data_IF_618953635295
#
_entry.id   IF_618953635295
#
_cell.length_a   1.000
_cell.length_b   1.000
_cell.length_c   1.000
_cell.angle_alpha   90.00
_cell.angle_beta   90.00
_cell.angle_gamma   90.00
#
_symmetry.space_group_name_H-M   'P 1'
#
loop_
_entity.id
_entity.type
_entity.pdbx_description
1 polymer ?
#
# COMPACT_ATOMS: atom_id res chain seq x y z
N UNK A 1 -30.41 -11.53 0.60
CA UNK A 1 -29.38 -11.57 0.73
C UNK A 1 -28.77 -11.92 0.92
N UNK A 2 -28.78 -12.02 0.67
CA UNK A 2 -27.76 -12.14 1.08
C UNK A 2 -26.81 -12.09 0.90
N UNK A 3 -27.10 -12.70 1.68
CA UNK A 3 -25.74 -12.56 1.54
C UNK A 3 -25.22 -13.40 1.43
N UNK A 4 -24.70 -13.45 0.02
CA UNK A 4 -23.95 -14.34 -0.40
C UNK A 4 -22.47 -13.42 -0.35
N UNK A 5 -21.48 -14.66 -0.01
CA UNK A 5 -20.23 -13.91 0.38
C UNK A 5 -20.09 -13.31 -1.04
N UNK A 6 -19.71 -11.65 -0.90
CA UNK A 6 -19.80 -11.07 -1.79
C UNK A 6 -18.51 -10.84 -2.40
N UNK A 7 -18.75 -11.57 -3.50
CA UNK A 7 -17.32 -11.49 -4.14
C UNK A 7 -16.95 -10.07 -5.12
N UNK A 8 -18.30 -9.16 -4.92
CA UNK A 8 -17.88 -8.00 -5.87
C UNK A 8 -17.91 -6.90 -5.28
N UNK A 9 -17.00 -7.19 -4.02
CA UNK A 9 -16.73 -5.94 -3.31
C UNK A 9 -14.89 -6.04 -3.42
N UNK A 10 -14.42 -4.76 -4.16
CA UNK A 10 -12.78 -4.80 -4.27
C UNK A 10 -12.79 -3.40 -2.85
N UNK A 11 -11.99 -4.37 -1.95
CA UNK A 11 -11.54 -3.31 -1.05
C UNK A 11 -10.15 -3.00 -1.41
N UNK A 12 -9.97 -1.68 -1.53
CA UNK A 12 -8.71 -1.31 -1.92
C UNK A 12 -8.13 0.10 -0.32
N UNK A 13 -6.73 0.09 -0.07
CA UNK A 13 -6.08 0.46 0.81
C UNK A 13 -6.07 1.86 0.89
N UNK A 14 -4.55 1.90 1.85
CA UNK A 14 -4.58 3.25 1.45
C UNK A 14 -3.79 4.07 0.89
N UNK A 15 -3.32 4.77 -0.03
CA UNK A 15 -1.62 4.32 -0.47
C UNK A 15 -1.03 4.21 -1.37
N UNK A 16 -2.67 3.09 -2.51
CA UNK A 16 -2.28 2.61 -3.67
C UNK A 16 -2.19 3.20 -5.22
N UNK A 17 -1.24 2.69 -5.61
CA UNK A 17 -1.39 3.00 -6.76
C UNK A 17 -1.22 2.20 -8.13
N UNK A 18 -2.77 2.36 -8.56
CA UNK A 18 -3.36 1.52 -10.03
C UNK A 18 -2.98 2.25 -10.89
N UNK A 19 -2.02 1.28 -11.88
CA UNK A 19 -1.17 1.61 -13.09
C UNK A 19 -2.74 1.93 -14.37
N UNK A 20 -2.42 2.65 -15.15
CA UNK A 20 -3.54 2.49 -16.49
C UNK A 20 -4.52 1.51 -16.79
N UNK A 21 -5.63 1.55 -17.22
CA UNK A 21 -6.27 0.18 -17.75
C UNK A 21 -5.95 -1.18 -16.78
N UNK A 22 -6.00 -0.72 -15.56
CA UNK A 22 -5.65 -2.55 -14.63
C UNK A 22 -6.90 -2.84 -14.69
N UNK A 23 -6.87 -4.01 -14.57
CA UNK A 23 -8.52 -4.91 -13.68
C UNK A 23 -8.26 -5.40 -13.15
N UNK A 24 -9.27 -4.85 -12.00
CA UNK A 24 -9.23 -5.50 -10.48
C UNK A 24 -10.81 -6.42 -10.44
N UNK A 25 -10.31 -7.79 -10.23
CA UNK A 25 -11.44 -8.60 -9.96
C UNK A 25 -12.47 -8.81 -9.16
N UNK A 26 -13.49 -8.62 -8.59
CA UNK A 26 -14.53 -8.82 -7.91
C UNK A 26 -13.94 -9.95 -6.32
N UNK A 27 -14.08 -8.88 -5.38
CA UNK A 27 -13.86 -9.64 -4.29
C UNK A 27 -11.84 -9.84 -4.25
N UNK A 28 -11.16 -9.04 -4.59
CA UNK A 28 -9.65 -8.79 -4.35
C UNK A 28 -9.76 -7.51 -3.16
N UNK A 29 -9.18 -8.07 -2.49
CA UNK A 29 -8.51 -6.71 -1.59
C UNK A 29 -6.94 -6.64 -1.57
N UNK A 30 -6.83 -4.92 -2.34
CA UNK A 30 -5.53 -4.71 -2.01
C UNK A 30 -5.44 -3.76 -0.77
N UNK A 31 -4.09 -4.07 -0.70
CA UNK A 31 -3.54 -3.50 1.08
C UNK A 31 -2.75 -2.17 0.61
N UNK A 32 -2.46 -2.06 1.91
CA UNK A 32 -2.03 -0.44 2.31
C UNK A 32 -0.80 -0.76 1.25
N UNK A 33 -0.51 0.79 0.71
CA UNK A 33 0.76 1.41 0.17
C UNK A 33 0.99 -0.13 -1.03
N UNK A 34 0.38 -0.88 -1.64
CA UNK A 34 0.55 -1.72 -3.18
C UNK A 34 0.44 -0.73 -4.44
N UNK A 35 0.94 -1.35 -5.23
CA UNK A 35 1.47 -1.26 -6.46
C UNK A 35 1.17 -2.21 -7.89
N UNK A 36 0.04 -1.40 -8.28
CA UNK A 36 -0.41 -2.42 -9.33
C UNK A 36 0.14 -1.97 -10.94
N UNK A 37 1.28 -2.66 -11.34
CA UNK A 37 1.68 -1.97 -12.54
C UNK A 37 0.48 -1.88 -13.85
N UNK A 38 0.49 -1.08 -14.60
CA UNK A 38 -0.44 -0.66 -16.18
C UNK A 38 -0.81 -2.22 -16.42
N UNK A 39 -1.89 -2.36 -17.11
CA UNK A 39 -2.69 -3.53 -17.90
C UNK A 39 -2.14 -4.55 -17.43
N UNK A 40 -2.47 -4.63 -15.40
CA UNK A 40 -2.43 -5.74 -14.61
C UNK A 40 -3.78 -6.63 -14.83
N UNK A 41 -4.10 -7.79 -14.66
CA UNK A 41 -5.69 -8.17 -14.23
C UNK A 41 -5.22 -8.69 -12.86
N UNK A 42 -5.89 -8.70 -11.83
CA UNK A 42 -5.59 -8.52 -10.48
C UNK A 42 -6.82 -9.37 -10.23
N UNK A 43 -6.03 -10.70 -10.09
CA UNK A 43 -7.63 -11.71 -9.56
C UNK A 43 -7.62 -12.28 -8.24
N UNK A 44 -6.41 -12.41 -7.08
CA UNK A 44 -5.72 -12.73 -5.58
C UNK A 44 -5.19 -11.28 -5.22
N UNK A 45 -5.97 -11.13 -4.00
CA UNK A 45 -5.07 -10.22 -3.09
C UNK A 45 -3.93 -9.74 -3.12
N UNK A 46 -3.70 -8.79 -2.86
CA UNK A 46 -1.92 -8.16 -2.87
C UNK A 46 -2.17 -7.58 -1.85
N UNK A 47 -0.95 -8.14 -1.09
CA UNK A 47 -0.53 -7.44 0.32
C UNK A 47 -0.24 -6.03 0.33
N UNK A 48 -0.03 -5.66 1.31
CA UNK A 48 0.28 -4.42 1.51
C UNK A 48 1.79 -4.06 1.63
N UNK A 49 2.35 -3.21 0.51
CA UNK A 49 3.37 -2.76 0.19
C UNK A 49 4.15 -3.83 -1.02
N UNK A 50 3.30 -4.17 -1.81
CA UNK A 50 4.07 -5.03 -2.61
C UNK A 50 3.68 -4.57 -3.99
N UNK A 51 4.51 -5.31 -5.00
CA UNK A 51 4.75 -4.49 -6.79
C UNK A 51 3.73 -6.02 -6.99
N UNK A 52 2.46 -5.77 -7.94
CA UNK A 52 1.85 -7.10 -8.70
C UNK A 52 2.47 -6.42 -9.89
N UNK A 53 2.17 -7.39 -10.75
CA UNK A 53 2.19 -7.16 -12.38
C UNK A 53 2.08 -8.43 -13.09
N UNK A 54 1.15 -8.00 -14.17
CA UNK A 54 0.57 -9.22 -15.51
C UNK A 54 -0.74 -9.48 -15.35
N UNK A 55 -0.84 -10.55 -16.34
CA UNK A 55 -2.20 -11.25 -16.63
C UNK A 55 -2.31 -12.58 -16.42
N UNK A 56 -2.65 -13.28 -15.46
CA UNK A 56 -2.87 -12.89 -14.02
C UNK A 56 -1.78 -12.11 -13.52
N UNK A 57 -2.48 -11.32 -12.58
CA UNK A 57 -1.21 -9.93 -11.56
C UNK A 57 -0.34 -11.23 -10.83
N UNK A 58 0.82 -11.29 -10.64
CA UNK A 58 1.34 -11.98 -9.85
C UNK A 58 2.55 -11.57 -9.33
N UNK A 59 2.76 -11.55 -8.04
CA UNK A 59 3.63 -10.83 -7.10
C UNK A 59 5.11 -10.74 -7.59
N UNK A 60 5.50 -9.81 -7.65
CA UNK A 60 6.78 -9.01 -8.22
C UNK A 60 7.90 -9.02 -7.12
N UNK A 61 7.55 -8.13 -6.17
CA UNK A 61 8.77 -8.07 -5.44
C UNK A 61 7.77 -7.45 -3.91
N UNK A 62 8.68 -7.12 -2.80
CA UNK A 62 7.92 -5.97 -1.79
C UNK A 62 8.66 -4.64 -2.06
N UNK A 63 7.77 -3.66 -2.35
CA UNK A 63 8.68 -2.21 -2.25
C UNK A 63 9.67 -2.30 -0.99
N UNK A 64 9.60 -2.13 0.05
CA UNK A 64 10.17 -2.53 1.45
C UNK A 64 10.87 -3.61 2.02
N UNK A 65 11.73 -3.83 2.91
CA UNK A 65 12.35 -5.10 3.80
C UNK A 65 11.02 -4.99 4.60
N UNK A 66 10.99 -5.99 5.68
CA UNK A 66 9.90 -5.99 6.62
C UNK A 66 9.78 -5.39 7.53
N UNK A 67 10.83 -4.72 8.19
CA UNK A 67 10.91 -3.83 9.01
C UNK A 67 10.68 -2.09 8.33
N UNK A 68 10.50 -1.82 7.79
CA UNK A 68 10.54 -0.87 7.46
C UNK A 68 8.74 -1.16 6.51
N UNK A 69 8.61 -2.05 6.10
CA UNK A 69 6.54 -1.98 6.06
C UNK A 69 6.62 -1.97 7.18
N UNK A 70 7.18 -2.47 8.29
CA UNK A 70 5.77 -2.71 9.61
C UNK A 70 5.54 -1.66 10.23
N UNK A 71 6.94 -0.42 10.26
CA UNK A 71 7.27 0.95 10.70
C UNK A 71 5.80 1.96 9.69
N UNK A 72 6.02 1.88 8.44
CA UNK A 72 4.80 2.14 7.62
C UNK A 72 3.66 2.16 8.11
N UNK A 73 3.23 0.66 8.20
CA UNK A 73 1.78 0.53 8.79
C UNK A 73 1.76 0.89 9.93
N UNK A 74 2.46 1.32 10.72
CA UNK A 74 1.96 1.69 12.48
C UNK A 74 1.80 3.25 12.05
N UNK A 75 2.74 3.81 11.12
CA UNK A 75 2.89 5.38 10.90
C UNK A 75 1.84 5.67 10.75
N UNK A 76 0.76 4.82 9.50
CA UNK A 76 -0.41 5.67 8.87
C UNK A 76 -0.64 7.26 8.90
N UNK A 77 0.83 7.31 7.67
CA UNK A 77 0.59 8.67 7.57
C UNK A 77 -1.19 9.06 7.02
N UNK A 78 -1.70 8.22 6.66
CA UNK A 78 -2.97 8.95 6.08
C UNK A 78 -4.02 9.51 7.28
N UNK A 79 -3.38 9.17 8.65
CA UNK A 79 -4.57 9.40 9.94
C UNK A 79 -4.20 10.81 9.98
N UNK A 80 -3.18 11.10 10.09
CA UNK A 80 -2.26 12.26 9.99
C UNK A 80 -3.43 13.52 9.79
N UNK A 81 -3.07 14.40 11.06
CA UNK A 81 -4.13 15.61 11.01
C UNK A 81 -3.26 16.56 9.98
N UNK A 82 -4.20 17.60 9.36
CA UNK A 82 -3.49 18.42 7.95
C UNK A 82 -2.09 19.28 8.65
N UNK A 83 -2.07 19.91 9.61
CA UNK A 83 -0.81 20.70 10.56
C UNK A 83 0.28 19.56 10.72
N UNK A 84 -0.36 18.20 11.47
CA UNK A 84 0.83 16.80 11.32
C UNK A 84 1.47 16.64 9.84
N UNK A 85 0.70 16.53 8.91
CA UNK A 85 0.99 15.94 7.84
C UNK A 85 2.23 16.45 7.08
N UNK A 86 1.74 18.00 7.17
CA UNK A 86 2.95 18.93 6.42
C UNK A 86 4.46 18.82 7.20
N UNK A 87 4.37 18.69 8.50
CA UNK A 87 5.53 18.58 8.91
C UNK A 87 6.40 16.84 8.95
N UNK A 88 5.75 15.77 8.26
CA UNK A 88 6.19 14.66 7.53
C UNK A 88 6.27 14.35 5.85
N UNK A 89 6.07 15.91 5.54
CA UNK A 89 6.00 15.81 3.99
C UNK A 89 7.49 15.29 3.49
N UNK A 90 8.47 16.14 4.01
CA UNK A 90 9.86 15.92 4.12
C UNK A 90 10.34 14.19 3.92
N UNK A 91 10.03 13.73 4.79
CA UNK A 91 10.27 12.51 5.09
C UNK A 91 9.74 11.46 4.20
N UNK A 92 8.06 11.75 3.60
CA UNK A 92 7.59 11.04 2.71
C UNK A 92 7.88 10.72 1.27
N UNK A 93 8.72 12.10 0.86
CA UNK A 93 9.44 12.34 -0.04
C UNK A 93 10.83 11.71 -0.28
N UNK A 94 11.46 11.20 1.18
CA UNK A 94 13.12 11.37 0.96
C UNK A 94 13.35 10.06 0.43
N UNK A 95 14.55 9.96 -0.39
CA UNK A 95 14.95 8.85 -1.64
C UNK A 95 15.58 7.76 -0.15
N UNK A 96 16.65 8.58 0.62
CA UNK A 96 17.51 7.31 1.86
C UNK A 96 16.37 6.83 2.36
N UNK A 97 16.06 5.31 2.03
CA UNK A 97 15.09 4.66 3.09
C UNK A 97 16.00 4.55 4.60
N UNK A 98 17.06 4.66 4.83
CA UNK A 98 17.38 4.30 5.91
C UNK A 98 16.88 5.90 7.33
N UNK A 99 17.40 6.96 6.44
CA UNK A 99 16.87 8.10 7.20
C UNK A 99 15.21 7.50 7.73
N UNK A 100 14.50 7.47 7.00
CA UNK A 100 13.12 7.21 6.96
C UNK A 100 13.06 6.24 7.92
N UNK A 101 13.76 5.18 8.08
CA UNK A 101 13.84 4.10 8.93
C UNK A 101 13.86 4.98 9.97
N UNK A 102 15.14 5.73 10.23
CA UNK A 102 15.54 5.95 11.33
C UNK A 102 14.16 7.00 12.07
N UNK A 103 13.39 7.89 11.23
CA UNK A 103 12.58 8.69 11.93
C UNK A 103 11.40 8.18 12.35
N UNK A 104 11.08 7.31 11.49
CA UNK A 104 9.95 6.44 11.74
C UNK A 104 10.15 5.91 12.84
N UNK A 105 11.12 5.25 13.60
CA UNK A 105 11.41 4.36 14.55
C UNK A 105 11.25 5.40 16.12
N UNK A 106 11.72 7.14 15.59
CA UNK A 106 11.56 8.00 16.89
C UNK A 106 10.88 8.13 16.78
N UNK A 107 9.58 8.43 15.89
CA UNK A 107 8.30 9.17 15.51
C UNK A 107 7.20 8.01 16.87
N UNK A 108 7.45 6.22 16.17
CA UNK A 108 6.62 5.21 16.46
C UNK A 108 6.85 4.97 18.25
N UNK A 109 8.53 5.43 18.56
CA UNK A 109 8.66 4.98 19.94
C UNK A 109 8.40 6.48 20.82
N UNK A 110 7.86 7.46 20.39
CA UNK A 110 7.25 9.06 21.66
C UNK A 110 5.99 8.57 22.07
#
# INVERSE_FOLDING_TARGET
>A
MSKLPHKGDIIVGNDVWIGRESVIMPGVTIGDGAIIAAYSVVTKDVPAYTVASGNPAAFIKNRFDDELTALLLRFRWWDLPPERLLDFLPLLCEPDLEKVRQRLKIELSA
#
